data_IF_947671604627
#
_entry.id   IF_947671604627
#
_cell.length_a   1.000
_cell.length_b   1.000
_cell.length_c   1.000
_cell.angle_alpha   90.00
_cell.angle_beta   90.00
_cell.angle_gamma   90.00
#
_symmetry.space_group_name_H-M   'P 1'
#
loop_
_entity.id
_entity.type
_entity.pdbx_description
1 polymer ?
#
# COMPACT_ATOMS: atom_id res chain seq x y z
N UNK A 1 -22.21 0.10 -8.54
CA UNK A 1 -20.96 0.23 -8.36
C UNK A 1 -20.14 0.13 -6.55
N UNK A 2 -20.92 1.42 -5.79
CA UNK A 2 -20.81 1.19 -4.35
C UNK A 2 -20.83 0.12 -3.92
N UNK A 3 -21.64 -1.30 -4.10
CA UNK A 3 -21.45 -2.68 -3.94
C UNK A 3 -20.35 -3.66 -4.12
N UNK A 4 -19.96 -3.20 -4.98
CA UNK A 4 -18.62 -3.39 -5.31
C UNK A 4 -17.23 -3.25 -5.28
N UNK A 5 -17.16 -1.96 -4.33
CA UNK A 5 -16.14 -1.80 -4.01
C UNK A 5 -16.11 -1.85 -2.41
N UNK A 6 -17.49 -1.77 -1.71
CA UNK A 6 -17.67 -3.09 -0.63
C UNK A 6 -17.27 -4.23 -0.40
N UNK A 7 -17.99 -5.46 -1.67
CA UNK A 7 -17.33 -6.00 -1.87
C UNK A 7 -15.95 -6.58 -1.63
N UNK A 8 -15.22 -5.69 -2.72
CA UNK A 8 -13.42 -5.56 -2.71
C UNK A 8 -12.82 -5.36 -1.75
N UNK A 9 -13.37 -4.56 -0.93
CA UNK A 9 -12.72 -3.80 0.46
C UNK A 9 -12.93 -5.24 1.62
N UNK A 10 -13.79 -5.41 1.75
CA UNK A 10 -14.52 -6.70 2.80
C UNK A 10 -13.55 -8.02 2.40
N UNK A 11 -13.24 -8.64 0.84
CA UNK A 11 -12.33 -9.57 0.56
C UNK A 11 -10.74 -8.99 0.66
N UNK A 12 -10.66 -7.80 0.55
CA UNK A 12 -8.76 -7.79 0.99
C UNK A 12 -8.75 -7.60 2.41
N UNK A 13 -9.53 -6.76 3.17
CA UNK A 13 -9.63 -6.91 4.63
C UNK A 13 -9.61 -8.58 5.02
N UNK A 14 -10.66 -9.38 4.98
CA UNK A 14 -10.97 -10.75 5.16
C UNK A 14 -9.36 -11.51 4.98
N UNK A 15 -8.42 -11.06 3.81
CA UNK A 15 -7.04 -12.16 3.66
C UNK A 15 -6.19 -11.19 4.81
N UNK A 16 -6.00 -10.25 4.58
CA UNK A 16 -5.06 -9.85 5.66
C UNK A 16 -5.75 -10.04 7.12
N UNK A 17 -6.55 -10.11 7.48
CA UNK A 17 -7.01 -10.59 8.84
C UNK A 17 -6.59 -12.14 8.71
N UNK A 18 -6.85 -12.95 7.20
CA UNK A 18 -6.38 -14.14 7.43
C UNK A 18 -4.48 -14.42 7.50
N UNK A 19 -3.69 -12.88 7.28
CA UNK A 19 -2.28 -13.02 7.20
C UNK A 19 -1.95 -12.75 8.57
N UNK A 20 -2.75 -11.92 9.61
CA UNK A 20 -2.62 -11.25 10.87
C UNK A 20 -2.33 -12.67 11.91
N UNK A 21 -3.60 -13.57 11.61
CA UNK A 21 -3.99 -14.89 12.48
C UNK A 21 -2.64 -15.40 12.13
N UNK A 22 -2.16 -15.64 11.01
CA UNK A 22 -1.03 -17.00 10.87
C UNK A 22 0.30 -16.08 10.94
N UNK A 23 0.37 -14.90 11.17
CA UNK A 23 1.58 -14.49 11.99
C UNK A 23 1.27 -14.38 13.81
N UNK A 24 0.54 -14.14 14.35
CA UNK A 24 -0.32 -14.20 15.58
C UNK A 24 0.27 -15.93 16.12
N UNK A 25 -0.23 -16.92 15.12
CA UNK A 25 -0.22 -18.62 15.29
C UNK A 25 1.51 -18.57 15.41
N UNK A 26 2.22 -18.30 14.65
CA UNK A 26 3.77 -18.16 14.47
C UNK A 26 4.46 -17.53 15.75
N UNK A 27 3.92 -16.58 15.92
CA UNK A 27 4.61 -15.84 16.79
C UNK A 27 4.37 -15.95 18.47
N UNK A 28 3.29 -16.97 18.61
CA UNK A 28 3.20 -17.76 19.71
C UNK A 28 4.45 -19.05 19.75
N UNK A 29 4.40 -19.60 18.66
CA UNK A 29 5.08 -20.69 18.73
C UNK A 29 6.81 -20.93 18.44
N UNK A 30 7.25 -19.31 17.99
CA UNK A 30 8.78 -18.79 18.09
C UNK A 30 9.29 -18.98 19.43
N UNK A 31 11.03 -19.77 19.64
CA UNK A 31 11.03 -18.97 20.93
C UNK A 31 12.75 -18.40 20.56
N UNK A 32 12.29 -18.14 18.88
CA UNK A 32 13.81 -17.16 18.49
C UNK A 32 12.93 -15.86 18.57
N UNK A 33 14.06 -14.48 19.35
CA UNK A 33 13.78 -13.09 19.49
C UNK A 33 14.01 -12.38 18.59
N UNK A 34 14.81 -12.74 17.40
CA UNK A 34 15.04 -12.28 16.07
C UNK A 34 13.50 -12.48 15.34
N UNK A 35 13.56 -13.59 15.36
CA UNK A 35 11.60 -13.63 14.41
C UNK A 35 10.41 -13.52 15.07
N UNK A 36 10.35 -13.50 16.59
CA UNK A 36 9.58 -12.37 17.25
C UNK A 36 9.50 -11.14 16.80
N UNK A 37 10.51 -10.95 17.07
CA UNK A 37 10.36 -9.42 16.65
C UNK A 37 9.94 -8.78 15.25
N UNK A 38 10.58 -9.73 14.21
CA UNK A 38 9.62 -9.81 12.97
C UNK A 38 8.33 -9.45 12.55
N UNK A 39 7.75 -10.63 13.32
CA UNK A 39 6.48 -10.57 13.31
C UNK A 39 5.51 -9.88 13.69
N UNK A 40 6.26 -9.60 15.04
CA UNK A 40 5.65 -8.34 15.40
C UNK A 40 5.59 -6.57 14.27
N UNK A 41 6.68 -6.87 14.02
CA UNK A 41 6.98 -5.27 13.22
C UNK A 41 5.52 -6.03 11.51
N UNK A 42 5.41 -7.09 11.12
CA UNK A 42 4.80 -7.53 9.74
C UNK A 42 3.23 -7.28 10.91
N UNK A 43 3.00 -7.94 11.76
CA UNK A 43 1.45 -7.64 12.75
C UNK A 43 1.29 -6.25 12.16
N UNK A 44 1.93 -5.00 13.01
CA UNK A 44 1.78 -3.60 13.04
C UNK A 44 1.50 -3.27 11.36
N UNK A 45 2.86 -3.49 10.81
CA UNK A 45 2.70 -2.90 9.47
C UNK A 45 1.03 -3.14 8.61
N UNK A 46 0.56 -4.88 8.31
CA UNK A 46 -0.71 -4.87 8.32
C UNK A 46 -1.80 -4.37 8.59
N UNK A 47 -2.12 -4.05 10.24
CA UNK A 47 -2.67 -3.70 11.09
C UNK A 47 -2.81 -2.36 10.56
N UNK A 48 -1.77 -1.38 10.04
CA UNK A 48 -1.53 -0.10 10.33
C UNK A 48 -2.58 0.02 8.65
N UNK A 49 -2.48 -1.24 7.26
CA UNK A 49 -3.03 -0.73 6.60
C UNK A 49 -4.55 -0.76 6.06
N UNK A 50 -5.00 -2.25 7.54
CA UNK A 50 -5.86 -2.09 7.65
C UNK A 50 -7.23 -1.42 8.05
N UNK A 51 -6.66 -0.40 8.89
CA UNK A 51 -6.84 0.90 9.83
C UNK A 51 -7.12 2.26 8.58
N UNK A 52 -5.74 2.04 7.59
CA UNK A 52 -5.69 3.12 7.00
C UNK A 52 -6.65 3.27 5.90
N UNK A 53 -6.75 2.26 5.46
CA UNK A 53 -7.57 2.34 4.05
C UNK A 53 -9.13 2.65 4.37
N UNK A 54 -9.34 1.03 5.89
CA UNK A 54 -10.95 1.42 5.99
C UNK A 54 -10.95 3.25 6.39
N UNK A 55 -10.37 4.13 7.14
CA UNK A 55 -10.11 5.46 7.12
C UNK A 55 -10.57 6.86 5.76
N UNK A 56 -9.65 6.10 4.79
CA UNK A 56 -9.60 6.68 3.51
C UNK A 56 -11.10 6.38 2.81
N UNK A 57 -11.43 5.35 2.90
CA UNK A 57 -12.64 5.01 2.49
C UNK A 57 -13.80 5.44 3.45
N UNK A 58 -14.17 5.27 4.42
CA UNK A 58 -14.93 6.18 5.35
C UNK A 58 -15.01 7.72 4.71
N UNK A 59 -13.84 8.38 4.98
CA UNK A 59 -13.75 9.54 4.41
C UNK A 59 -14.74 10.24 3.40
N UNK A 60 -13.46 9.19 2.43
CA UNK A 60 -14.32 9.34 1.06
C UNK A 60 -16.00 8.97 0.82
N UNK A 61 -16.69 7.84 1.30
CA UNK A 61 -18.00 8.27 1.48
C UNK A 61 -18.49 9.41 2.02
N UNK A 62 -18.07 9.50 3.30
CA UNK A 62 -18.63 10.89 3.86
C UNK A 62 -18.30 11.86 2.93
N UNK A 63 -17.56 12.42 2.51
CA UNK A 63 -17.34 13.50 1.71
C UNK A 63 -17.49 13.68 0.17
N UNK A 64 -17.20 12.42 -0.20
CA UNK A 64 -17.27 12.33 -1.75
C UNK A 64 -16.07 12.36 -2.75
N UNK A 65 -15.09 12.73 -1.86
CA UNK A 65 -13.71 12.92 -2.05
C UNK A 65 -12.83 13.04 -1.21
N UNK A 66 -11.67 12.67 -1.47
CA UNK A 66 -10.45 12.42 -0.53
C UNK A 66 -9.71 13.17 -0.86
N UNK A 67 -9.03 14.22 0.42
CA UNK A 67 -8.30 15.22 0.42
C UNK A 67 -6.17 15.12 -0.16
N UNK A 68 -5.83 14.97 -0.77
CA UNK A 68 -4.50 14.85 -0.85
C UNK A 68 -3.34 15.07 0.03
N UNK A 69 -4.10 15.62 0.92
CA UNK A 69 -3.47 15.44 2.34
C UNK A 69 -4.06 14.24 3.48
N UNK A 70 -4.82 14.09 2.92
CA UNK A 70 -5.11 12.80 3.93
C UNK A 70 -4.45 11.56 2.85
N UNK A 71 -4.45 11.39 1.93
CA UNK A 71 -3.37 10.60 1.38
C UNK A 71 -2.22 10.38 1.85
N UNK A 72 -1.45 11.79 1.81
CA UNK A 72 -0.39 12.13 2.26
C UNK A 72 -0.09 11.27 3.87
N UNK A 73 -1.08 12.11 4.80
CA UNK A 73 -1.07 11.61 6.37
C UNK A 73 -0.67 9.17 6.21
N UNK A 74 -1.61 9.20 5.58
CA UNK A 74 -1.89 7.78 5.44
C UNK A 74 -0.68 6.87 4.59
N UNK A 75 0.02 7.66 3.80
CA UNK A 75 0.97 7.15 3.36
C UNK A 75 2.33 7.57 4.12
N UNK A 76 2.40 8.29 5.07
CA UNK A 76 3.54 8.76 6.05
C UNK A 76 3.81 7.93 7.18
N UNK A 77 2.35 8.28 7.61
CA UNK A 77 2.21 6.60 8.84
C UNK A 77 2.43 5.60 8.61
N UNK A 78 2.17 4.55 6.75
CA UNK A 78 2.94 3.83 6.44
C UNK A 78 4.56 3.14 6.47
N UNK A 79 4.66 4.81 5.81
CA UNK A 79 6.10 4.54 5.60
C UNK A 79 7.07 4.74 7.34
N UNK A 80 6.75 5.31 7.86
CA UNK A 80 6.97 5.35 9.75
C UNK A 80 7.09 4.41 9.91
N UNK A 81 6.17 3.34 9.84
CA UNK A 81 6.16 1.91 10.18
C UNK A 81 6.64 0.98 10.06
N UNK A 82 6.73 1.09 8.32
CA UNK A 82 8.11 0.01 7.78
C UNK A 82 9.68 0.55 7.70
N UNK A 83 9.81 2.29 8.33
CA UNK A 83 11.04 2.54 9.18
C UNK A 83 11.33 1.53 10.28
N UNK A 84 10.41 1.64 11.22
CA UNK A 84 10.30 0.51 12.37
C UNK A 84 10.70 -0.55 12.35
N UNK A 85 9.86 -1.02 11.55
CA UNK A 85 10.24 -2.65 10.84
C UNK A 85 11.53 -2.92 9.96
N UNK A 86 12.37 -1.88 9.87
CA UNK A 86 13.83 -2.01 9.41
C UNK A 86 14.29 -1.18 8.28
N UNK A 87 13.01 -1.19 7.70
CA UNK A 87 13.02 -0.65 6.09
C UNK A 87 13.18 0.43 5.75
N UNK A 88 14.09 0.67 5.01
CA UNK A 88 14.32 2.19 4.49
C UNK A 88 12.98 2.77 3.85
N UNK A 89 12.58 3.71 4.12
CA UNK A 89 10.63 4.02 3.19
C UNK A 89 10.10 5.60 3.69
N UNK A 90 10.20 6.16 2.40
CA UNK A 90 9.79 7.60 2.32
C UNK A 90 8.77 7.60 1.03
N UNK A 91 7.84 8.72 1.46
CA UNK A 91 6.98 8.94 0.32
C UNK A 91 6.69 10.53 0.24
N UNK A 92 6.98 10.90 -1.31
CA UNK A 92 6.73 12.08 -1.35
C UNK A 92 5.50 12.19 -2.32
N UNK A 93 4.54 13.43 -2.11
CA UNK A 93 3.63 13.41 -3.10
C UNK A 93 3.69 14.86 -3.30
N UNK A 94 3.64 15.11 -4.77
CA UNK A 94 3.74 16.54 -5.56
C UNK A 94 1.92 16.87 -5.67
N UNK A 95 1.86 17.95 -5.41
CA UNK A 95 0.37 18.73 -5.70
C UNK A 95 -0.66 18.38 -4.79
N UNK A 96 -1.87 19.25 -4.59
CA UNK A 96 -2.61 19.38 -3.93
C UNK A 96 -4.16 19.33 -4.27
N UNK A 97 -5.30 19.50 -3.57
CA UNK A 97 -6.81 19.14 -3.91
C UNK A 97 -7.74 17.88 -3.44
N UNK A 98 -8.64 17.65 -4.25
CA UNK A 98 -8.94 16.35 -3.90
C UNK A 98 -9.10 15.27 -5.10
N UNK A 99 -8.81 13.79 -4.29
CA UNK A 99 -8.76 12.86 -5.05
C UNK A 99 -10.33 12.42 -5.29
N UNK A 100 -10.71 11.44 -6.34
CA UNK A 100 -12.11 10.53 -6.26
C UNK A 100 -11.54 9.60 -5.18
N UNK A 101 -12.22 8.55 -4.55
CA UNK A 101 -12.12 7.80 -3.88
C UNK A 101 -11.38 6.39 -4.22
N UNK A 102 -11.81 6.03 -5.73
CA UNK A 102 -10.79 5.18 -6.91
C UNK A 102 -9.33 5.44 -6.98
N UNK A 103 -9.15 6.79 -6.94
CA UNK A 103 -7.78 7.44 -7.36
C UNK A 103 -7.05 6.98 -5.40
N UNK A 104 -7.51 7.63 -4.79
CA UNK A 104 -6.80 7.48 -3.47
C UNK A 104 -6.93 5.50 -2.46
N UNK A 105 -7.86 4.84 -3.19
CA UNK A 105 -7.98 3.69 -2.49
C UNK A 105 -6.97 2.98 -3.57
N UNK A 106 -6.91 2.91 -5.40
CA UNK A 106 -6.16 2.69 -6.00
C UNK A 106 -4.73 2.81 -5.82
N UNK A 107 -4.31 3.70 -4.85
CA UNK A 107 -2.79 4.22 -4.88
C UNK A 107 -2.40 3.12 -3.38
N UNK A 108 -3.70 3.45 -2.34
CA UNK A 108 -3.03 2.91 -1.15
C UNK A 108 -2.94 1.58 -1.59
N UNK A 109 -4.19 0.90 -2.52
CA UNK A 109 -4.55 -1.14 -2.48
C UNK A 109 -2.87 -1.15 -3.42
N UNK A 110 -2.32 -0.33 -4.12
CA UNK A 110 -1.10 -0.68 -4.72
C UNK A 110 0.31 -0.64 -3.72
N UNK A 111 0.72 0.52 -3.23
CA UNK A 111 1.48 0.53 -2.14
C UNK A 111 1.46 -0.94 -1.12
N UNK A 112 -0.13 -1.85 -0.32
CA UNK A 112 -0.09 -2.43 0.47
C UNK A 112 -0.04 -4.11 -0.22
N UNK A 113 0.16 -3.92 -1.80
CA UNK A 113 0.44 -5.32 -2.03
C UNK A 113 1.32 -5.24 -2.98
N UNK A 114 2.63 -4.24 -2.63
CA UNK A 114 3.71 -3.81 -3.32
C UNK A 114 4.77 -4.39 -1.80
N UNK A 115 4.49 -3.64 -0.49
CA UNK A 115 4.94 -4.38 1.02
C UNK A 115 4.44 -5.16 1.14
N UNK A 116 3.31 -6.10 0.62
CA UNK A 116 2.68 -7.71 0.94
C UNK A 116 3.78 -8.23 0.53
N UNK A 117 3.91 -8.14 -0.72
CA UNK A 117 4.37 -9.26 -1.90
C UNK A 117 6.05 -9.42 -1.34
N UNK A 118 6.63 -8.24 -0.64
CA UNK A 118 8.56 -7.87 -0.15
C UNK A 118 8.08 -8.07 1.71
N UNK A 119 7.24 -8.32 2.00
CA UNK A 119 7.23 -8.42 3.81
C UNK A 119 8.30 -9.17 4.18
N UNK A 120 8.63 -10.36 3.80
CA UNK A 120 9.68 -11.01 4.17
C UNK A 120 11.39 -10.39 4.01
N UNK A 121 11.23 -9.50 3.07
CA UNK A 121 12.67 -8.91 1.77
C UNK A 121 13.01 -7.42 1.39
N UNK A 122 11.82 -6.80 2.09
CA UNK A 122 11.84 -5.13 2.02
C UNK A 122 13.09 -4.39 2.13
N UNK A 123 14.12 -3.65 1.86
CA UNK A 123 15.10 -3.14 1.93
C UNK A 123 14.96 -1.46 1.91
N UNK A 124 14.29 -1.26 0.45
CA UNK A 124 13.99 -0.14 0.50
C UNK A 124 12.50 0.31 -0.23
N UNK A 125 11.79 1.31 0.18
CA UNK A 125 10.54 1.54 -0.55
C UNK A 125 10.77 3.50 -0.63
N UNK A 126 10.68 3.95 -2.16
CA UNK A 126 10.59 5.34 -2.46
C UNK A 126 8.78 5.58 -2.68
N UNK A 127 8.35 6.35 -2.79
CA UNK A 127 7.36 6.43 -3.08
C UNK A 127 7.16 7.48 -3.74
N UNK A 128 6.48 8.25 -5.02
CA UNK A 128 6.39 9.35 -5.33
C UNK A 128 5.35 9.57 -6.33
N UNK A 129 4.62 10.24 -6.17
CA UNK A 129 3.20 10.80 -6.40
C UNK A 129 3.04 12.00 -6.80
N UNK A 130 2.77 12.55 -8.26
CA UNK A 130 2.03 13.39 -8.83
C UNK A 130 0.69 13.52 -9.04
N UNK A 131 -0.04 14.60 -8.25
CA UNK A 131 -1.51 15.13 -8.55
C UNK A 131 -1.63 16.20 -9.50
N UNK A 132 -1.77 15.78 -10.83
CA UNK A 132 -2.44 16.72 -11.89
C UNK A 132 -3.46 15.92 -12.27
N UNK A 133 -3.87 16.19 -13.97
CA UNK A 133 -5.01 15.72 -14.71
C UNK A 133 -5.33 14.41 -14.47
N UNK A 134 -4.20 13.64 -14.55
CA UNK A 134 -4.18 12.64 -13.89
C UNK A 134 -3.61 12.06 -12.67
N UNK A 135 -3.69 11.04 -11.57
CA UNK A 135 -2.58 10.87 -10.58
C UNK A 135 -1.11 9.71 -11.42
N UNK A 136 -0.20 10.04 -11.51
CA UNK A 136 0.93 9.35 -11.40
C UNK A 136 1.46 8.85 -10.11
N UNK A 137 1.81 7.58 -9.78
CA UNK A 137 2.46 6.69 -8.88
C UNK A 137 3.79 6.31 -9.37
N UNK A 138 4.55 6.38 -8.50
CA UNK A 138 6.10 6.26 -9.19
C UNK A 138 6.91 5.17 -8.07
N UNK A 139 6.81 4.29 -7.70
CA UNK A 139 7.67 3.25 -6.60
C UNK A 139 9.17 2.92 -7.18
N UNK A 140 9.83 2.64 -6.58
CA UNK A 140 11.19 2.28 -6.37
C UNK A 140 11.55 1.26 -5.30
N UNK A 141 11.96 0.06 -5.07
CA UNK A 141 12.15 -0.79 -4.53
C UNK A 141 12.91 -1.73 -4.18
N UNK A 142 13.31 -1.89 -3.27
CA UNK A 142 14.88 -2.90 -3.44
C UNK A 142 14.22 -3.84 -2.40
N UNK A 143 14.02 -5.39 -2.93
CA UNK A 143 13.61 -6.53 -2.04
C UNK A 143 13.88 -7.06 -3.05
N UNK A 144 13.54 -8.59 -2.66
CA UNK A 144 13.79 -9.90 -3.52
C UNK A 144 12.65 -10.73 -4.03
N UNK A 145 11.21 -10.18 -3.57
CA UNK A 145 10.20 -10.79 -4.35
C UNK A 145 9.87 -10.23 -5.85
N UNK A 146 9.27 -10.96 -6.72
CA UNK A 146 9.42 -10.93 -8.21
C UNK A 146 8.11 -9.96 -8.38
N UNK A 147 7.97 -8.24 -8.29
CA UNK A 147 6.44 -7.87 -8.27
C UNK A 147 5.58 -7.54 -10.03
N UNK A 148 6.18 -8.82 -10.69
CA UNK A 148 5.41 -8.63 -12.07
C UNK A 148 4.17 -9.14 -11.92
N UNK A 149 3.86 -10.19 -10.70
CA UNK A 149 2.32 -10.77 -10.95
C UNK A 149 1.42 -9.69 -10.34
N UNK A 150 1.83 -8.28 -9.74
CA UNK A 150 0.48 -7.41 -9.26
C UNK A 150 0.41 -6.71 -10.63
N UNK A 151 0.63 -7.09 -12.08
CA UNK A 151 0.17 -7.06 -13.25
C UNK A 151 -1.47 -7.44 -13.32
N UNK A 152 -1.55 -8.44 -12.45
CA UNK A 152 -3.18 -9.27 -12.27
C UNK A 152 -3.88 -8.41 -12.00
N UNK A 153 -3.15 -7.97 -10.63
CA UNK A 153 -4.62 -7.02 -10.13
C UNK A 153 -4.52 -5.44 -10.28
N UNK A 154 -3.77 -4.86 -10.80
CA UNK A 154 -3.22 -3.73 -11.48
C UNK A 154 -3.18 -4.01 -12.92
N UNK A 155 -4.19 -4.44 -14.13
CA UNK A 155 -4.31 -3.85 -15.86
C UNK A 155 -3.08 -3.06 -15.85
N UNK A 156 -3.24 -1.59 -15.73
CA UNK A 156 -2.91 -0.06 -15.83
C UNK A 156 -0.89 -0.38 -15.26
N UNK A 157 -0.59 -1.56 -14.69
CA UNK A 157 0.77 -1.23 -13.78
C UNK A 157 1.68 -1.64 -14.63
N UNK A 158 2.71 -0.72 -15.02
CA UNK A 158 3.84 -0.82 -15.42
C UNK A 158 5.11 -1.22 -13.99
N UNK A 159 5.76 -2.23 -14.90
CA UNK A 159 6.90 -2.70 -13.81
C UNK A 159 8.08 -2.81 -14.86
N UNK A 160 9.31 -2.39 -14.26
CA UNK A 160 10.63 -2.67 -14.95
C UNK A 160 11.46 -2.89 -14.12
N UNK A 161 12.67 -3.64 -13.94
CA UNK A 161 13.59 -4.30 -12.99
C UNK A 161 15.14 -3.66 -13.89
N UNK A 162 15.90 -3.13 -13.10
CA UNK A 162 17.00 -2.56 -13.63
C UNK A 162 18.41 -3.87 -13.60
N UNK A 163 19.51 -3.04 -13.72
CA UNK A 163 20.83 -3.97 -13.74
C UNK A 163 21.44 -4.62 -12.19
N UNK A 164 21.09 -3.51 -11.45
CA UNK A 164 21.32 -3.73 -9.74
C UNK A 164 19.88 -4.30 -9.33
N UNK A 165 18.90 -5.14 -9.78
CA UNK A 165 18.12 -5.80 -9.23
C UNK A 165 16.59 -4.62 -8.58
N UNK A 166 17.29 -3.60 -8.51
CA UNK A 166 15.55 -2.26 -8.20
C UNK A 166 14.50 -2.33 -9.04
N UNK A 167 13.50 -2.27 -8.53
CA UNK A 167 12.15 -2.83 -9.48
C UNK A 167 11.80 -1.32 -9.33
N UNK A 168 10.94 -1.35 -9.93
CA UNK A 168 10.13 0.22 -10.41
C UNK A 168 8.81 -0.01 -10.88
N UNK A 169 7.90 0.25 -10.22
CA UNK A 169 6.59 -0.09 -10.39
C UNK A 169 5.62 1.60 -10.58
N UNK A 170 4.76 1.69 -11.71
CA UNK A 170 4.33 2.69 -12.13
C UNK A 170 2.97 2.48 -12.34
N UNK A 171 2.22 3.10 -11.54
CA UNK A 171 0.68 3.19 -12.24
C UNK A 171 0.48 4.64 -12.22
N UNK A 172 -1.11 5.01 -13.71
CA UNK A 172 -1.45 6.14 -14.06
C UNK A 172 -2.99 5.91 -13.63
N UNK A 173 -3.57 6.50 -13.00
CA UNK A 173 -4.90 6.64 -12.35
C UNK A 173 -5.50 8.05 -12.57
N UNK A 174 -6.72 7.69 -14.00
CA UNK A 174 -7.32 8.84 -14.41
C UNK A 174 -8.55 9.41 -13.30
N UNK A 175 -8.28 10.57 -13.33
CA UNK A 175 -9.83 10.99 -12.78
C UNK A 175 -11.03 10.77 -13.64
N UNK A 176 -11.84 10.13 -12.61
CA UNK A 176 -13.27 9.32 -12.99
C UNK A 176 -13.82 10.37 -13.39
N UNK A 177 -14.42 10.73 -15.06
CA UNK A 177 -15.32 11.71 -15.43
C UNK A 177 -16.20 11.89 -14.29
N UNK A 178 -16.68 12.87 -13.42
CA UNK A 178 -17.88 13.45 -13.10
C UNK A 178 -19.22 13.70 -14.31
N UNK A 179 -19.58 12.48 -14.63
CA UNK A 179 -21.07 13.28 -15.26
C UNK A 179 -22.28 13.84 -14.94
#
# INVERSE_FOLDING_TARGET
EENRLYDMMEAQTARQIAMLQERLTELKKTDDPARAERLLGQIIVIGTYIKRRNNLIFVGVQRGSISVQELRLCLNESAENLCLYGAECSALIKGDGQLSIEQATAVYALFEAVVEAELESLRSLLVSIEVGEALHMNLCISGDAPLRHLKDPFPALEWEEDEDGLQYVMLRVEKSGGK
#
